data_IF_683709767701
#
_entry.id   IF_683709767701
#
_cell.length_a   1.000
_cell.length_b   1.000
_cell.length_c   1.000
_cell.angle_alpha   90.00
_cell.angle_beta   90.00
_cell.angle_gamma   90.00
#
_symmetry.space_group_name_H-M   'P 1'
#
loop_
_entity.id
_entity.type
_entity.pdbx_description
1 polymer ?
#
# COMPACT_ATOMS: atom_id res chain seq x y z
N UNK A 1 24.54 38.51 4.07
CA UNK A 1 23.23 37.33 4.54
C UNK A 1 22.82 37.40 2.97
N UNK A 2 22.77 36.19 2.75
CA UNK A 2 21.87 36.22 1.22
C UNK A 2 20.70 36.45 1.67
N UNK A 3 19.93 37.22 0.51
CA UNK A 3 18.53 37.80 0.11
C UNK A 3 17.56 36.47 0.13
N UNK A 4 16.50 36.27 0.19
CA UNK A 4 15.28 35.05 0.26
C UNK A 4 14.29 36.14 -0.35
N UNK A 5 14.16 35.42 -1.75
CA UNK A 5 12.13 35.87 -2.57
C UNK A 5 11.74 34.99 -2.66
N UNK A 6 10.76 34.96 -3.14
CA UNK A 6 10.64 33.74 -3.87
C UNK A 6 10.77 32.64 -5.20
N UNK A 7 11.57 33.61 -5.89
CA UNK A 7 12.12 33.51 -7.15
C UNK A 7 13.45 32.32 -6.85
N UNK A 8 14.08 33.53 -5.94
CA UNK A 8 15.81 32.33 -5.54
C UNK A 8 15.78 31.60 -4.43
N UNK A 9 14.58 30.98 -3.44
CA UNK A 9 14.76 30.11 -2.03
C UNK A 9 14.90 28.53 -2.64
N UNK A 10 14.28 28.27 -4.01
CA UNK A 10 14.28 26.83 -4.75
C UNK A 10 15.80 26.71 -5.04
N UNK A 11 16.78 27.37 -5.42
CA UNK A 11 17.59 26.90 -5.98
C UNK A 11 18.77 27.45 -4.73
N UNK A 12 18.34 28.34 -3.75
CA UNK A 12 19.12 28.23 -2.13
C UNK A 12 19.27 26.87 -1.58
N UNK A 13 17.91 26.50 -1.33
CA UNK A 13 17.96 25.32 -0.91
C UNK A 13 18.38 23.88 -1.46
N UNK A 14 18.46 24.13 -2.74
CA UNK A 14 19.01 22.89 -3.78
C UNK A 14 21.01 23.48 -3.66
N UNK A 15 21.08 24.27 -3.68
CA UNK A 15 22.82 24.72 -3.12
C UNK A 15 23.13 24.03 -1.91
N UNK A 16 22.36 24.38 -0.77
CA UNK A 16 22.60 23.97 0.49
C UNK A 16 21.98 22.34 1.20
N UNK A 17 21.31 21.66 0.53
CA UNK A 17 20.89 20.62 1.03
C UNK A 17 21.69 19.55 -0.38
N UNK A 18 20.74 19.77 -1.30
CA UNK A 18 20.73 18.94 -2.16
C UNK A 18 21.87 18.80 -3.44
N UNK A 19 23.11 19.55 -3.23
CA UNK A 19 23.99 19.37 -4.16
C UNK A 19 25.02 18.96 -3.16
N UNK A 20 24.96 18.84 -2.05
CA UNK A 20 26.13 18.19 -0.65
C UNK A 20 25.04 16.63 -0.30
N UNK A 21 24.47 16.51 -0.99
CA UNK A 21 23.80 15.21 -0.87
C UNK A 21 24.70 13.62 -1.23
N UNK A 22 25.65 12.83 -0.94
CA UNK A 22 26.52 12.41 -1.36
C UNK A 22 25.87 11.10 -2.05
N UNK A 23 24.89 10.13 -1.60
CA UNK A 23 24.17 9.19 -2.78
C UNK A 23 23.61 10.00 -3.86
N UNK A 24 24.05 9.20 -5.39
CA UNK A 24 23.53 10.43 -6.13
C UNK A 24 21.73 9.83 -6.65
N UNK A 25 20.99 8.79 -6.37
CA UNK A 25 19.64 8.39 -5.87
C UNK A 25 19.13 9.02 -5.13
N UNK A 26 19.60 9.45 -3.78
CA UNK A 26 18.97 9.93 -2.92
C UNK A 26 18.57 11.91 -3.13
N UNK A 27 20.04 12.20 -3.72
CA UNK A 27 19.92 13.50 -4.51
C UNK A 27 18.83 13.69 -5.33
N UNK A 28 18.84 12.74 -6.77
CA UNK A 28 17.77 12.75 -7.59
C UNK A 28 16.40 12.90 -6.85
N UNK A 29 16.30 12.09 -5.74
CA UNK A 29 14.53 11.81 -4.92
C UNK A 29 14.53 13.03 -4.57
N UNK A 30 15.69 13.94 -3.44
CA UNK A 30 15.42 15.35 -2.27
C UNK A 30 15.35 16.69 -3.07
N UNK A 31 16.26 16.48 -4.95
CA UNK A 31 15.89 17.40 -5.72
C UNK A 31 14.56 17.68 -6.71
N UNK A 32 14.04 16.43 -6.60
CA UNK A 32 12.44 16.39 -8.08
C UNK A 32 11.63 16.59 -6.31
N UNK A 33 11.72 16.16 -5.22
CA UNK A 33 11.10 16.35 -4.39
C UNK A 33 11.01 18.44 -3.84
N UNK A 34 12.00 18.53 -3.81
CA UNK A 34 11.99 20.05 -3.34
C UNK A 34 11.61 20.73 -4.54
N UNK A 35 11.73 20.76 -5.69
CA UNK A 35 10.80 20.86 -7.08
C UNK A 35 9.53 21.42 -6.97
N UNK A 36 9.31 20.24 -6.78
CA UNK A 36 7.85 20.14 -6.77
C UNK A 36 6.93 20.44 -5.48
N UNK A 37 7.79 20.09 -4.54
CA UNK A 37 6.53 20.98 -3.11
C UNK A 37 6.97 22.53 -3.36
N UNK A 38 8.07 23.16 -3.60
CA UNK A 38 7.95 24.61 -3.99
C UNK A 38 7.44 25.17 -4.82
N UNK A 39 7.05 23.96 -6.10
CA UNK A 39 6.42 24.59 -6.71
C UNK A 39 5.08 24.85 -6.35
N UNK A 40 4.49 23.37 -5.73
CA UNK A 40 3.05 23.31 -5.45
C UNK A 40 2.85 24.71 -4.31
N UNK A 41 3.56 25.38 -3.22
CA UNK A 41 3.59 25.97 -2.81
C UNK A 41 3.05 27.71 -3.27
N UNK A 42 3.92 27.69 -4.76
CA UNK A 42 4.24 28.91 -5.13
C UNK A 42 2.86 28.98 -5.97
N UNK A 43 2.49 27.61 -6.52
CA UNK A 43 0.93 27.74 -7.33
C UNK A 43 -0.25 28.06 -6.75
N UNK A 44 -0.30 27.97 -5.66
CA UNK A 44 -1.83 28.40 -4.61
C UNK A 44 -1.09 29.23 -3.41
N UNK A 45 -0.43 30.18 -3.76
CA UNK A 45 0.07 30.93 -2.78
C UNK A 45 -0.12 30.86 -1.31
N UNK A 46 0.14 29.82 -0.56
CA UNK A 46 0.13 28.50 0.48
C UNK A 46 0.05 30.00 1.41
N UNK A 47 -0.92 30.11 2.71
CA UNK A 47 -0.64 31.00 3.82
C UNK A 47 -0.05 30.61 4.49
N UNK A 48 -0.15 31.33 5.71
CA UNK A 48 1.32 30.82 7.05
C UNK A 48 0.16 29.87 7.97
N UNK A 49 -0.67 30.54 7.85
CA UNK A 49 -2.50 29.93 8.68
C UNK A 49 -2.12 28.36 7.85
N UNK A 50 -2.82 28.07 6.82
CA UNK A 50 -2.46 26.84 6.25
C UNK A 50 -1.71 25.96 5.98
N UNK A 51 -0.44 26.72 6.31
CA UNK A 51 0.66 25.51 6.18
C UNK A 51 1.01 25.38 7.86
N UNK A 52 0.34 26.29 8.90
CA UNK A 52 0.14 25.92 10.06
C UNK A 52 -0.66 24.62 10.58
N UNK A 53 -1.75 24.47 10.01
CA UNK A 53 -3.32 23.42 9.54
C UNK A 53 -2.34 22.46 9.03
N UNK A 54 -1.67 22.69 7.74
CA UNK A 54 -0.93 20.96 7.68
C UNK A 54 0.15 20.45 8.39
N UNK A 55 1.08 21.34 8.79
CA UNK A 55 2.20 21.23 9.63
C UNK A 55 1.38 20.06 11.23
N UNK A 56 0.53 21.14 11.06
CA UNK A 56 -0.16 20.02 12.26
C UNK A 56 -1.38 18.69 11.54
N UNK A 57 -1.48 18.51 10.82
CA UNK A 57 -2.18 17.48 10.11
C UNK A 57 -0.82 16.29 9.98
N UNK A 58 0.26 16.71 9.29
CA UNK A 58 1.13 15.56 8.94
C UNK A 58 1.49 14.80 10.63
N UNK A 59 1.79 16.28 11.82
CA UNK A 59 2.22 15.73 13.03
C UNK A 59 0.96 14.19 13.51
N UNK A 60 -0.08 14.75 13.67
CA UNK A 60 -1.32 14.06 13.61
C UNK A 60 -0.99 12.76 13.17
N UNK A 61 -0.84 12.53 11.90
CA UNK A 61 -0.39 11.42 11.15
C UNK A 61 0.30 10.66 11.58
N UNK A 62 1.50 11.40 11.77
CA UNK A 62 2.76 10.59 12.77
C UNK A 62 2.31 10.30 14.09
N UNK A 63 1.74 10.89 14.86
CA UNK A 63 0.96 10.50 16.35
C UNK A 63 0.16 9.28 15.92
N UNK A 64 -0.11 8.67 15.50
CA UNK A 64 -1.70 8.03 14.99
C UNK A 64 -0.81 6.36 14.39
N UNK A 65 0.30 7.04 13.94
CA UNK A 65 1.08 5.04 13.88
C UNK A 65 1.58 4.90 15.05
N UNK A 66 1.54 3.35 15.22
CA UNK A 66 1.99 2.60 16.08
C UNK A 66 2.33 1.21 15.43
N UNK A 67 3.00 0.17 16.01
CA UNK A 67 3.66 -1.46 15.78
C UNK A 67 2.38 -1.83 14.72
N UNK A 68 1.37 -1.34 15.03
CA UNK A 68 -0.14 -2.42 13.92
C UNK A 68 -0.72 -1.04 13.09
N UNK A 69 -0.37 -0.01 13.35
CA UNK A 69 -1.06 1.13 12.56
C UNK A 69 -0.11 1.94 11.59
N UNK A 70 0.19 2.28 10.59
CA UNK A 70 1.24 2.78 9.63
C UNK A 70 -0.04 3.98 8.55
N UNK A 71 -0.23 4.84 9.68
CA UNK A 71 -1.39 6.18 9.32
C UNK A 71 -0.77 6.80 7.74
N UNK A 72 0.82 6.69 7.71
CA UNK A 72 1.43 7.89 6.84
C UNK A 72 1.48 6.60 5.10
N UNK A 73 1.22 4.98 5.66
CA UNK A 73 0.87 4.47 4.25
C UNK A 73 -0.67 4.60 4.01
N UNK A 74 -1.72 4.81 5.06
CA UNK A 74 -2.87 4.70 4.58
C UNK A 74 -3.29 6.47 3.91
N UNK A 75 -2.00 7.22 4.71
CA UNK A 75 -2.40 8.68 3.25
C UNK A 75 -1.84 8.77 1.98
N UNK A 76 -0.64 7.81 2.08
CA UNK A 76 -0.27 7.52 0.49
C UNK A 76 -1.47 6.51 -0.36
N UNK A 77 -1.91 5.75 0.37
CA UNK A 77 -3.42 4.92 -0.47
C UNK A 77 -4.39 6.43 -0.66
N UNK A 78 -4.57 6.91 0.54
CA UNK A 78 -5.69 8.15 0.00
C UNK A 78 -5.36 9.20 -1.22
N UNK A 79 -4.33 9.38 -0.85
CA UNK A 79 -3.68 10.44 -2.07
C UNK A 79 -3.10 9.54 -3.29
N UNK A 80 -3.33 8.28 -3.29
CA UNK A 80 -3.10 7.41 -4.34
C UNK A 80 -1.16 7.63 -5.08
N UNK A 81 -0.66 7.35 -3.97
CA UNK A 81 0.91 7.51 -4.09
C UNK A 81 1.52 6.06 -4.51
N UNK A 82 0.69 5.40 -3.37
CA UNK A 82 0.77 3.80 -3.31
C UNK A 82 0.59 3.61 -5.02
N UNK A 83 -0.47 3.39 -5.25
CA UNK A 83 -1.06 2.85 -6.72
C UNK A 83 -0.31 3.55 -7.36
N UNK A 84 0.34 4.69 -7.60
CA UNK A 84 1.15 5.30 -8.43
C UNK A 84 2.75 4.62 -8.94
N UNK A 85 3.17 4.21 -7.03
CA UNK A 85 4.58 3.49 -6.80
C UNK A 85 4.28 2.21 -7.84
N UNK A 86 3.61 1.52 -7.09
CA UNK A 86 2.77 -0.09 -7.46
C UNK A 86 3.03 0.39 -9.44
N UNK A 87 2.09 1.13 -9.92
CA UNK A 87 2.48 1.10 -11.74
C UNK A 87 3.70 1.49 -12.06
N UNK A 88 4.22 1.66 -11.72
CA UNK A 88 5.93 2.51 -12.26
C UNK A 88 6.64 1.00 -12.08
N UNK A 89 6.60 0.53 -10.98
CA UNK A 89 7.25 -0.25 -10.79
C UNK A 89 6.67 -2.17 -11.12
N UNK A 90 5.74 -2.45 -11.40
CA UNK A 90 4.96 -3.30 -12.11
C UNK A 90 4.32 -3.19 -12.92
N UNK A 91 5.10 -2.60 -14.52
CA UNK A 91 4.57 -2.48 -15.69
C UNK A 91 3.85 -3.51 -16.16
N UNK A 92 2.75 -3.85 -16.65
CA UNK A 92 2.20 -4.73 -16.97
C UNK A 92 3.00 -5.16 -18.71
N UNK A 93 3.08 -6.56 -18.36
CA UNK A 93 3.81 -7.01 -19.10
C UNK A 93 2.61 -8.18 -19.85
N UNK A 94 2.13 -8.08 -21.42
CA UNK A 94 1.18 -9.27 -21.88
C UNK A 94 0.16 -9.10 -21.18
N UNK A 95 -0.48 -10.57 -21.05
CA UNK A 95 -2.22 -10.97 -20.56
C UNK A 95 -1.39 -11.13 -18.70
N UNK A 96 -0.64 -10.60 -18.22
CA UNK A 96 -0.78 -10.52 -16.62
C UNK A 96 -1.72 -9.90 -16.35
N UNK A 97 -2.53 -10.79 -14.85
CA UNK A 97 -3.28 -10.10 -14.37
C UNK A 97 -2.61 -8.43 -13.14
N UNK A 98 -3.38 -7.54 -13.16
CA UNK A 98 -3.20 -6.47 -13.38
C UNK A 98 -2.60 -6.16 -11.33
N UNK A 99 -1.71 -5.30 -11.13
CA UNK A 99 -1.10 -5.59 -9.44
C UNK A 99 -2.41 -4.44 -9.03
N UNK A 100 -2.34 -4.26 -7.94
CA UNK A 100 -2.62 -3.34 -6.84
C UNK A 100 -1.77 -3.19 -5.11
N UNK A 101 -2.11 -1.98 -4.73
CA UNK A 101 -1.55 -1.96 -3.67
C UNK A 101 -1.78 -2.87 -2.56
N UNK A 102 -0.20 -3.36 -1.93
CA UNK A 102 -0.18 -4.78 -0.90
C UNK A 102 -1.57 -4.17 0.02
N UNK A 103 -1.56 -2.88 0.65
CA UNK A 103 -2.36 -2.39 1.83
C UNK A 103 -1.48 -2.32 3.19
N UNK A 104 -1.87 -2.08 4.27
CA UNK A 104 -1.14 -1.96 5.77
C UNK A 104 -1.61 -3.37 6.39
N UNK A 105 -2.47 -3.59 5.87
CA UNK A 105 -3.57 -4.97 6.39
C UNK A 105 -3.39 -6.65 5.75
N UNK A 106 -2.04 -6.76 5.44
CA UNK A 106 -0.94 -7.92 5.18
C UNK A 106 -0.15 -8.28 6.42
N UNK A 107 -0.90 -9.84 6.77
CA UNK A 107 0.09 -10.46 7.82
C UNK A 107 0.37 -11.10 7.15
N UNK A 108 2.10 -11.54 7.48
CA UNK A 108 3.00 -12.91 7.05
C UNK A 108 2.58 -13.68 8.25
N UNK A 109 2.55 -14.60 7.83
CA UNK A 109 2.46 -16.05 8.53
C UNK A 109 0.63 -16.95 8.81
N UNK A 110 -0.11 -16.19 7.64
CA UNK A 110 -1.29 -17.21 7.53
C UNK A 110 -1.31 -18.09 7.42
N UNK A 111 -2.28 -19.22 8.21
CA UNK A 111 -2.23 -20.90 7.92
C UNK A 111 -2.31 -21.01 6.35
N UNK A 112 -1.81 -22.50 6.38
CA UNK A 112 -1.89 -23.15 5.09
C UNK A 112 -3.45 -24.13 5.34
N UNK A 113 -4.11 -24.11 4.14
CA UNK A 113 -5.57 -24.62 4.15
C UNK A 113 -5.09 -25.96 2.74
N UNK A 114 -5.77 -26.80 3.06
CA UNK A 114 -6.61 -27.51 1.63
C UNK A 114 -6.81 -26.94 0.82
N UNK A 115 -7.35 -27.34 -0.44
CA UNK A 115 -8.20 -26.30 -1.87
C UNK A 115 -9.65 -26.63 -1.34
N UNK A 116 -10.45 -25.37 -1.41
CA UNK A 116 -11.68 -25.81 -0.96
C UNK A 116 -12.10 -25.49 0.30
N UNK A 117 -11.42 -25.41 1.25
CA UNK A 117 -11.27 -25.18 2.61
C UNK A 117 -11.76 -23.49 3.18
N UNK A 118 -12.44 -23.27 3.98
CA UNK A 118 -13.24 -22.04 4.79
C UNK A 118 -11.63 -21.56 5.35
N UNK A 119 -11.67 -20.12 5.23
CA UNK A 119 -10.85 -18.98 5.74
C UNK A 119 -11.99 -18.40 6.58
N UNK A 120 -12.80 -18.89 6.98
CA UNK A 120 -13.44 -18.13 8.42
C UNK A 120 -13.27 -19.19 9.21
N UNK A 121 -12.84 -18.42 9.93
CA UNK A 121 -12.51 -19.21 11.70
C UNK A 121 -13.70 -18.92 12.91
N UNK A 122 -14.13 -17.68 12.58
CA UNK A 122 -15.42 -17.08 13.32
C UNK A 122 -15.95 -16.19 12.48
N UNK A 123 -17.51 -16.63 12.24
CA UNK A 123 -18.64 -15.99 11.01
C UNK A 123 -18.75 -14.55 12.03
N UNK A 124 -18.46 -13.46 11.10
CA UNK A 124 -18.65 -11.96 11.06
C UNK A 124 -19.89 -11.71 10.69
N UNK A 125 -21.00 -12.31 10.45
CA UNK A 125 -21.99 -11.92 9.82
C UNK A 125 -21.67 -11.58 8.29
N UNK A 126 -20.99 -12.12 7.75
CA UNK A 126 -20.97 -11.37 6.19
C UNK A 126 -21.46 -12.39 5.00
N UNK A 127 -21.09 -12.46 4.45
CA UNK A 127 -22.25 -13.28 2.95
C UNK A 127 -21.45 -14.20 2.79
N UNK A 128 -21.79 -15.68 3.08
CA UNK A 128 -20.95 -16.75 2.61
C UNK A 128 -20.43 -16.95 1.16
N UNK A 129 -19.40 -17.06 0.53
CA UNK A 129 -19.09 -17.01 -0.90
C UNK A 129 -17.82 -18.18 -1.10
N UNK A 130 -17.59 -18.07 -1.80
CA UNK A 130 -17.00 -19.28 -2.93
C UNK A 130 -15.54 -18.29 -4.03
N UNK A 131 -14.80 -18.61 -3.50
CA UNK A 131 -13.84 -17.46 -4.59
C UNK A 131 -12.87 -18.99 -5.22
N UNK A 132 -12.83 -18.75 -6.60
CA UNK A 132 -12.49 -19.80 -7.62
C UNK A 132 -12.19 -19.37 -9.07
N UNK A 133 -11.22 -19.95 -9.48
CA UNK A 133 -10.58 -19.39 -10.36
C UNK A 133 -9.24 -20.68 -11.00
N UNK A 134 -8.36 -20.05 -11.96
CA UNK A 134 -6.76 -20.66 -12.01
C UNK A 134 -5.85 -19.89 -12.66
N UNK A 135 -4.71 -20.40 -12.00
CA UNK A 135 -3.59 -19.54 -11.71
C UNK A 135 -2.78 -20.35 -12.99
N UNK A 136 -2.57 -19.37 -14.34
CA UNK A 136 -1.51 -19.74 -15.76
C UNK A 136 -0.52 -19.07 -15.66
N UNK A 137 0.38 -19.33 -16.85
CA UNK A 137 1.36 -18.83 -17.08
C UNK A 137 0.93 -17.77 -18.20
N UNK A 138 1.70 -16.96 -18.93
CA UNK A 138 0.95 -16.35 -19.87
C UNK A 138 0.82 -16.92 -21.34
N UNK A 139 1.01 -18.22 -20.90
CA UNK A 139 0.48 -18.63 -22.64
C UNK A 139 -1.03 -19.82 -22.09
N UNK A 140 -1.48 -19.44 -21.09
CA UNK A 140 -2.17 -20.20 -20.21
C UNK A 140 -2.00 -21.09 -19.57
N UNK A 141 -0.81 -21.68 -19.40
CA UNK A 141 -0.66 -23.37 -19.01
C UNK A 141 -0.77 -23.50 -17.74
N UNK A 142 -1.88 -24.03 -16.88
CA UNK A 142 -1.59 -23.65 -15.60
C UNK A 142 -0.25 -24.06 -15.04
N UNK A 143 -0.34 -23.48 -13.63
CA UNK A 143 1.07 -23.37 -12.89
C UNK A 143 0.66 -24.54 -11.60
N UNK A 144 1.16 -25.48 -11.56
CA UNK A 144 1.68 -26.13 -10.24
C UNK A 144 2.22 -25.51 -9.16
N UNK A 145 1.75 -25.67 -7.78
CA UNK A 145 2.72 -25.21 -6.69
C UNK A 145 2.56 -23.69 -6.54
N UNK A 146 1.56 -22.92 -7.41
CA UNK A 146 1.34 -21.50 -6.86
C UNK A 146 0.62 -21.29 -5.59
N UNK A 147 1.14 -20.36 -4.52
CA UNK A 147 0.58 -20.40 -3.78
C UNK A 147 -0.71 -18.99 -4.12
N UNK A 148 -1.34 -18.65 -3.23
CA UNK A 148 -2.47 -17.96 -3.31
C UNK A 148 -2.65 -17.57 -1.49
N UNK A 149 -2.15 -16.39 -1.24
CA UNK A 149 -1.78 -15.84 0.15
C UNK A 149 -3.10 -14.89 0.06
N UNK A 150 -4.52 -14.73 1.08
CA UNK A 150 -5.67 -14.38 0.63
C UNK A 150 -5.76 -13.57 2.21
N UNK A 151 -6.23 -12.07 1.90
CA UNK A 151 -6.84 -11.81 3.14
C UNK A 151 -7.98 -10.85 2.67
N UNK A 152 -8.93 -10.68 3.52
CA UNK A 152 -10.06 -9.70 3.60
C UNK A 152 -10.31 -8.94 5.16
N UNK A 153 -11.48 -8.13 4.99
CA UNK A 153 -11.88 -7.65 5.90
C UNK A 153 -13.15 -8.60 6.27
N UNK A 154 -13.21 -8.56 7.43
CA UNK A 154 -15.06 -9.18 8.32
C UNK A 154 -16.08 -7.36 7.60
N UNK A 155 -17.29 -8.47 8.04
CA UNK A 155 -18.13 -8.09 7.41
C UNK A 155 -18.73 -6.52 8.07
N UNK A 156 -18.01 -5.99 8.94
CA UNK A 156 -17.64 -5.02 10.16
C UNK A 156 -16.88 -3.58 9.32
N UNK A 157 -15.88 -4.04 8.37
CA UNK A 157 -14.89 -3.21 7.77
C UNK A 157 -13.64 -4.02 8.22
N UNK A 158 -13.46 -4.44 9.14
CA UNK A 158 -12.27 -4.18 9.80
C UNK A 158 -11.41 -5.68 10.11
N UNK A 159 -10.12 -5.49 9.52
CA UNK A 159 -9.42 -6.76 9.66
C UNK A 159 -8.88 -7.47 11.61
N UNK A 160 -8.53 -8.60 11.01
CA UNK A 160 -8.33 -9.33 12.32
C UNK A 160 -7.72 -8.59 13.02
N UNK A 161 -6.52 -7.98 13.01
CA UNK A 161 -5.43 -7.16 13.74
C UNK A 161 -5.88 -6.07 14.34
N UNK A 162 -7.04 -5.22 13.75
CA UNK A 162 -7.79 -4.14 13.67
C UNK A 162 -9.04 -4.55 15.04
N UNK A 163 -9.44 -5.73 15.22
CA UNK A 163 -10.26 -6.05 16.73
C UNK A 163 -10.30 -6.99 17.52
N UNK A 164 -9.74 -6.57 18.78
CA UNK A 164 -9.03 -7.54 19.40
C UNK A 164 -9.87 -8.77 19.74
N UNK A 165 -11.24 -8.95 19.79
CA UNK A 165 -12.40 -10.30 19.88
C UNK A 165 -11.95 -10.92 18.16
N UNK A 166 -11.39 -10.58 17.38
CA UNK A 166 -11.05 -11.60 16.46
C UNK A 166 -9.71 -12.56 16.22
N UNK A 167 -10.37 -13.50 16.38
CA UNK A 167 -9.24 -14.52 16.22
C UNK A 167 -8.04 -14.28 14.90
N UNK A 168 -6.88 -14.69 15.68
CA UNK A 168 -5.52 -14.36 14.52
C UNK A 168 -5.77 -14.76 12.87
N UNK A 169 -5.73 -14.25 12.07
CA UNK A 169 -5.73 -14.72 10.85
C UNK A 169 -6.92 -14.85 10.28
N UNK A 170 -7.78 -14.93 11.26
CA UNK A 170 -9.39 -14.78 10.49
C UNK A 170 -9.72 -14.09 9.12
N UNK A 171 -9.94 -14.84 8.19
CA UNK A 171 -10.40 -14.41 6.80
C UNK A 171 -8.97 -14.02 6.27
N UNK A 172 -8.25 -15.09 6.87
CA UNK A 172 -6.60 -15.12 6.10
C UNK A 172 -6.43 -16.57 5.74
N UNK A 173 -5.79 -17.20 4.77
CA UNK A 173 -5.34 -18.42 5.17
C UNK A 173 -4.10 -18.39 2.93
N UNK A 174 -3.57 -19.12 3.36
CA UNK A 174 -2.75 -19.71 1.62
C UNK A 174 -3.08 -20.84 1.04
N UNK A 175 -3.26 -20.80 0.19
CA UNK A 175 -3.28 -22.29 -0.69
C UNK A 175 -2.70 -22.30 -1.50
N UNK A 176 -1.98 -23.95 -2.03
CA UNK A 176 -1.39 -24.22 -2.87
C UNK A 176 -1.82 -24.54 -4.26
N UNK A 177 -2.14 -24.16 -5.70
CA UNK A 177 -2.33 -24.78 -6.86
C UNK A 177 -1.97 -26.39 -7.13
N UNK A 178 -2.83 -27.09 -7.37
CA UNK A 178 -2.07 -28.62 -8.26
C UNK A 178 -1.87 -28.53 -9.28
N UNK A 179 -1.99 -29.90 -10.29
CA UNK A 179 -1.83 -29.87 -11.38
C UNK A 179 -2.57 -28.85 -12.63
N UNK A 180 -3.66 -28.78 -12.21
CA UNK A 180 -4.50 -28.04 -12.93
C UNK A 180 -4.81 -26.59 -12.92
N UNK A 181 -3.68 -26.27 -11.84
CA UNK A 181 -3.65 -24.88 -11.44
C UNK A 181 -4.79 -23.98 -10.69
N UNK A 182 -5.68 -24.81 -10.81
CA UNK A 182 -7.12 -24.44 -10.07
C UNK A 182 -7.17 -23.94 -8.76
N UNK A 183 -8.00 -23.33 -8.31
CA UNK A 183 -8.06 -22.53 -6.92
C UNK A 183 -9.51 -22.29 -6.31
N UNK A 184 -9.72 -22.73 -5.30
CA UNK A 184 -10.91 -22.88 -4.81
C UNK A 184 -10.78 -22.37 -3.07
N UNK A 185 -11.42 -21.92 -2.24
CA UNK A 185 -11.54 -21.22 -0.92
C UNK A 185 -13.08 -20.86 -0.98
N UNK A 186 -13.63 -21.50 0.35
CA UNK A 186 -14.58 -20.58 0.65
C UNK A 186 -14.05 -19.48 2.19
N UNK A 187 -15.06 -18.15 1.97
CA UNK A 187 -14.33 -17.01 2.68
C UNK A 187 -16.26 -16.74 2.86
N UNK A 188 -16.41 -15.03 3.48
CA UNK A 188 -17.30 -14.65 3.64
C UNK A 188 -17.19 -12.70 2.97
N UNK A 189 -18.20 -12.24 2.26
CA UNK A 189 -18.11 -11.01 1.98
C UNK A 189 -18.62 -10.12 2.66
#
# INVERSE_FOLDING_TARGET
MRDFTIENLTEIVHEEYVSKTSDPRLREIIGSLVNHLHAFVKDIELTEKEWFEAIQFLTATGQMCDEKRQEFILLSDTLGVSMLVDAINHPRSGAGTETTVLGPFYASGAPEYPMGSSVVQVDTGGTPAFVRGKVTDQDGSPIEGAVLDVWSASASGLYHMQNPEMPEYNLCGKFTTGPDGKYCLATEL
#
